data_IF_180550990261
#
_entry.id   IF_180550990261
#
_cell.length_a   1.000
_cell.length_b   1.000
_cell.length_c   1.000
_cell.angle_alpha   90.00
_cell.angle_beta   90.00
_cell.angle_gamma   90.00
#
_symmetry.space_group_name_H-M   'P 1'
#
loop_
_entity.id
_entity.type
_entity.pdbx_description
1 polymer ?
#
# COMPACT_ATOMS: atom_id res chain seq x y z
N UNK A 1 -62.27 12.40 17.57
CA UNK A 1 -61.39 10.74 17.95
C UNK A 1 -61.50 10.06 16.65
N UNK A 2 -60.72 9.25 16.86
CA UNK A 2 -60.40 8.27 14.79
C UNK A 2 -59.89 7.11 15.86
N UNK A 3 -60.83 6.07 15.23
CA UNK A 3 -60.77 4.62 15.54
C UNK A 3 -59.82 3.83 14.53
N UNK A 4 -59.12 3.47 14.14
CA UNK A 4 -58.67 2.96 13.01
C UNK A 4 -58.48 1.29 13.34
N UNK A 5 -59.06 0.72 12.48
CA UNK A 5 -58.97 -1.19 12.47
C UNK A 5 -58.25 -1.69 11.42
N UNK A 6 -57.09 -1.85 11.56
CA UNK A 6 -55.88 -2.55 11.26
C UNK A 6 -56.36 -4.37 10.78
N UNK A 7 -56.74 -4.37 9.31
CA UNK A 7 -56.97 -5.90 9.18
C UNK A 7 -56.11 -6.30 7.50
N UNK A 8 -55.95 -7.59 7.67
CA UNK A 8 -55.78 -7.85 6.25
C UNK A 8 -56.70 -8.93 5.54
N UNK A 9 -56.15 -8.75 3.98
CA UNK A 9 -57.65 -9.45 3.56
C UNK A 9 -57.74 -10.81 3.25
N UNK A 10 -56.70 -12.12 3.79
CA UNK A 10 -56.04 -12.84 3.66
C UNK A 10 -56.67 -13.42 5.56
N UNK A 11 -57.13 -12.82 6.29
CA UNK A 11 -57.34 -13.12 7.80
C UNK A 11 -59.01 -13.38 7.61
N UNK A 12 -58.76 -14.94 8.19
CA UNK A 12 -60.39 -14.97 8.58
C UNK A 12 -61.15 -14.46 9.33
N UNK A 13 -60.27 -14.11 10.65
CA UNK A 13 -61.13 -13.46 11.43
C UNK A 13 -61.57 -11.93 11.36
N UNK A 14 -60.47 -11.04 10.35
CA UNK A 14 -61.27 -10.22 9.72
C UNK A 14 -62.33 -9.35 9.44
N UNK A 15 -62.40 -10.95 8.33
CA UNK A 15 -63.79 -11.08 7.67
C UNK A 15 -65.63 -11.00 8.34
N UNK A 16 -65.32 -11.74 9.79
CA UNK A 16 -66.15 -11.91 10.65
C UNK A 16 -66.84 -10.57 11.06
N UNK A 17 -65.18 -10.33 12.09
CA UNK A 17 -65.31 -8.68 12.38
C UNK A 17 -66.07 -7.56 11.64
N UNK A 18 -65.56 -7.33 10.17
CA UNK A 18 -65.79 -6.61 9.62
C UNK A 18 -67.45 -6.30 9.65
N UNK A 19 -68.47 -7.17 10.42
CA UNK A 19 -70.13 -6.82 10.46
C UNK A 19 -70.38 -5.81 11.47
N UNK A 20 -69.05 -5.79 12.74
CA UNK A 20 -68.84 -5.65 14.29
C UNK A 20 -68.67 -4.24 13.98
N UNK A 21 -67.66 -4.52 12.91
CA UNK A 21 -67.15 -2.68 12.45
C UNK A 21 -68.13 -1.73 11.80
N UNK A 22 -68.79 -2.37 10.91
CA UNK A 22 -70.00 -1.44 10.23
C UNK A 22 -70.82 -1.41 11.21
N UNK A 23 -71.12 -2.33 11.98
CA UNK A 23 -72.06 -1.82 13.19
C UNK A 23 -72.14 -0.44 13.69
N UNK A 24 -70.82 -0.25 14.23
CA UNK A 24 -70.18 0.33 14.78
C UNK A 24 -70.16 1.83 14.72
N UNK A 25 -69.49 1.75 13.18
CA UNK A 25 -69.67 2.97 11.99
C UNK A 25 -71.08 3.63 11.89
N UNK A 26 -72.06 2.64 11.67
CA UNK A 26 -73.59 3.09 11.65
C UNK A 26 -74.12 3.62 12.97
N UNK A 27 -73.58 3.19 14.18
CA UNK A 27 -74.14 4.09 15.55
C UNK A 27 -73.40 5.17 15.63
N UNK A 28 -71.94 5.92 14.77
CA UNK A 28 -71.46 6.73 15.19
C UNK A 28 -71.89 7.78 14.13
N UNK A 29 -72.62 7.56 13.00
CA UNK A 29 -73.03 8.49 11.66
C UNK A 29 -73.35 9.24 11.86
N UNK A 30 -74.27 9.57 13.39
CA UNK A 30 -75.11 10.85 13.43
C UNK A 30 -74.04 11.82 14.80
N UNK A 31 -72.70 11.38 14.78
CA UNK A 31 -72.53 12.02 15.97
C UNK A 31 -70.12 12.34 15.33
N UNK A 32 -70.72 13.24 14.89
CA UNK A 32 -69.33 14.16 14.43
C UNK A 32 -67.63 14.36 15.26
N UNK A 33 -68.52 13.50 16.68
CA UNK A 33 -66.80 13.23 17.02
C UNK A 33 -66.12 12.28 16.83
N UNK A 34 -66.80 11.14 16.41
CA UNK A 34 -65.64 10.02 16.35
C UNK A 34 -65.80 9.27 14.99
N UNK A 35 -64.36 9.67 14.20
CA UNK A 35 -64.32 9.09 12.82
C UNK A 35 -63.75 7.32 12.76
N UNK A 36 -64.75 6.26 12.27
CA UNK A 36 -64.37 4.86 12.22
C UNK A 36 -63.69 4.54 10.73
N UNK A 37 -62.19 4.00 10.52
CA UNK A 37 -61.83 3.71 9.51
C UNK A 37 -61.13 2.68 9.80
N UNK A 38 -60.51 2.40 8.55
CA UNK A 38 -60.23 0.87 8.29
C UNK A 38 -59.14 0.64 7.31
N UNK A 39 -58.27 0.29 7.84
CA UNK A 39 -56.59 0.16 6.77
C UNK A 39 -55.93 -1.46 6.84
N UNK A 40 -55.84 -1.32 5.52
CA UNK A 40 -55.29 -2.76 4.81
C UNK A 40 -53.92 -3.36 5.36
N UNK A 41 -53.50 -4.09 6.04
CA UNK A 41 -52.29 -4.45 6.49
C UNK A 41 -51.54 -5.87 6.28
N UNK A 42 -50.38 -6.06 6.89
CA UNK A 42 -50.01 -7.70 6.23
C UNK A 42 -50.12 -7.89 7.56
N UNK A 43 -50.46 -7.74 8.76
CA UNK A 43 -50.68 -8.05 9.82
C UNK A 43 -51.62 -8.45 10.80
N UNK A 44 -51.94 -9.21 11.85
CA UNK A 44 -53.03 -9.50 12.72
C UNK A 44 -53.78 -8.17 13.26
N UNK A 45 -54.96 -8.59 13.38
CA UNK A 45 -55.88 -7.54 13.56
C UNK A 45 -55.92 -6.75 14.50
N UNK A 46 -55.91 -5.06 14.56
CA UNK A 46 -55.91 -4.57 15.46
C UNK A 46 -56.32 -3.31 15.59
N UNK A 47 -57.15 -2.86 17.03
CA UNK A 47 -57.74 -1.68 17.27
C UNK A 47 -56.94 -0.69 17.61
N UNK A 48 -56.75 0.66 17.08
CA UNK A 48 -56.30 1.47 18.15
C UNK A 48 -56.90 3.30 17.95
N UNK A 49 -57.28 3.33 18.89
CA UNK A 49 -58.11 5.14 18.91
C UNK A 49 -57.03 6.07 19.26
N UNK A 50 -57.07 6.95 18.28
CA UNK A 50 -56.16 8.51 18.55
C UNK A 50 -57.08 9.77 18.67
N UNK A 51 -57.00 9.95 20.09
CA UNK A 51 -57.95 11.03 20.46
C UNK A 51 -57.58 12.28 19.73
N UNK A 52 -58.51 13.21 19.44
CA UNK A 52 -58.62 13.90 18.93
C UNK A 52 -57.45 15.46 19.50
N UNK A 53 -57.33 15.59 20.67
CA UNK A 53 -56.29 17.06 20.88
C UNK A 53 -55.15 16.01 21.60
N UNK A 54 -54.76 14.95 21.14
CA UNK A 54 -53.17 13.67 21.62
C UNK A 54 -53.16 12.84 20.98
N UNK A 55 -52.49 12.82 19.30
CA UNK A 55 -52.27 11.63 18.73
C UNK A 55 -51.49 11.04 18.75
N UNK A 56 -50.23 11.50 19.64
CA UNK A 56 -49.06 10.81 20.18
C UNK A 56 -49.49 9.76 21.80
N UNK A 57 -50.68 9.66 21.56
CA UNK A 57 -51.33 9.05 23.31
C UNK A 57 -52.03 7.74 22.20
N UNK A 58 -51.89 7.56 21.43
CA UNK A 58 -52.57 6.22 20.49
C UNK A 58 -53.19 5.47 21.63
N UNK A 59 -53.89 4.53 21.68
CA UNK A 59 -54.26 3.42 22.95
C UNK A 59 -54.58 2.45 21.69
N UNK A 60 -53.70 1.22 22.07
CA UNK A 60 -54.53 -0.20 21.49
C UNK A 60 -55.72 -0.78 22.29
N UNK A 61 -56.14 -1.23 21.49
CA UNK A 61 -57.72 -2.02 22.37
C UNK A 61 -56.66 -3.58 22.59
N UNK A 62 -56.82 -3.69 24.46
CA UNK A 62 -56.27 -4.61 24.85
C UNK A 62 -56.70 -6.12 24.51
N UNK A 63 -55.57 -6.70 24.16
CA UNK A 63 -55.42 -8.11 22.94
C UNK A 63 -56.09 -9.07 23.69
N UNK A 64 -56.25 -9.35 25.22
CA UNK A 64 -57.47 -10.41 25.48
C UNK A 64 -58.65 -9.88 26.08
N UNK A 65 -59.45 -9.26 25.73
CA UNK A 65 -60.78 -8.67 25.81
C UNK A 65 -61.27 -9.18 24.41
N UNK A 66 -62.30 -9.84 24.27
CA UNK A 66 -62.81 -10.36 22.49
C UNK A 66 -63.45 -8.90 21.88
N UNK A 67 -63.20 -8.51 20.93
CA UNK A 67 -63.59 -7.70 19.90
C UNK A 67 -64.97 -8.02 19.45
N UNK A 68 -66.21 -6.83 20.52
CA UNK A 68 -67.39 -7.39 19.94
C UNK A 68 -67.88 -5.91 20.38
N UNK A 69 -69.25 -5.59 19.91
CA UNK A 69 -69.45 -3.86 19.17
C UNK A 69 -69.54 -3.30 21.15
N UNK A 70 -70.52 -4.16 22.27
CA UNK A 70 -70.30 -3.34 23.35
C UNK A 70 -69.07 -3.38 23.94
N UNK A 71 -68.08 -4.42 24.15
CA UNK A 71 -66.51 -4.12 24.29
C UNK A 71 -65.80 -2.46 23.71
N UNK A 72 -65.99 -2.68 22.24
CA UNK A 72 -65.57 -1.49 21.65
C UNK A 72 -66.29 -0.15 21.83
N UNK A 73 -67.49 0.28 22.44
CA UNK A 73 -68.25 0.76 22.90
C UNK A 73 -67.50 1.40 23.76
N UNK A 74 -67.37 0.67 24.87
CA UNK A 74 -66.90 0.88 26.11
C UNK A 74 -65.57 1.58 26.16
N UNK A 75 -64.93 0.77 25.24
CA UNK A 75 -63.18 1.29 24.89
C UNK A 75 -63.37 2.55 24.64
N UNK A 76 -64.21 3.05 23.42
CA UNK A 76 -64.44 4.59 22.99
C UNK A 76 -64.63 5.37 23.63
N UNK A 77 -65.72 5.07 24.76
CA UNK A 77 -66.19 6.47 25.38
C UNK A 77 -65.29 6.47 26.36
N UNK A 78 -64.62 5.55 26.46
CA UNK A 78 -63.53 5.25 28.25
C UNK A 78 -62.43 6.44 28.00
N UNK A 79 -61.77 6.23 26.59
CA UNK A 79 -61.06 7.34 25.62
C UNK A 79 -61.18 8.27 25.02
N UNK A 80 -62.12 8.20 24.62
CA UNK A 80 -62.89 9.59 24.16
C UNK A 80 -62.94 11.01 25.32
N UNK A 81 -63.17 12.37 24.80
CA UNK A 81 -62.81 13.42 25.58
C UNK A 81 -63.70 13.98 26.72
N UNK A 82 -64.80 12.56 26.78
CA UNK A 82 -65.72 12.90 27.99
C UNK A 82 -65.80 12.64 29.12
N UNK A 83 -65.05 11.41 29.63
CA UNK A 83 -64.75 10.38 30.11
C UNK A 83 -63.80 11.13 31.38
N UNK A 84 -62.75 11.41 31.34
CA UNK A 84 -61.72 11.91 32.36
C UNK A 84 -61.96 12.86 32.78
N UNK A 85 -62.57 13.61 33.49
CA UNK A 85 -62.08 14.37 34.45
C UNK A 85 -62.42 13.45 36.01
N UNK A 86 -61.32 12.78 36.11
CA UNK A 86 -60.99 12.24 37.83
C UNK A 86 -60.62 13.38 38.51
N UNK A 87 -61.01 13.34 40.06
CA UNK A 87 -60.27 14.57 41.30
C UNK A 87 -61.47 15.35 42.02
N UNK A 88 -62.70 14.86 42.05
CA UNK A 88 -62.79 15.08 43.60
C UNK A 88 -62.44 14.09 44.58
N UNK A 89 -61.21 14.05 45.38
CA UNK A 89 -60.99 13.26 46.54
C UNK A 89 -59.97 13.90 47.35
N UNK A 90 -60.24 14.02 48.61
CA UNK A 90 -59.29 14.61 49.28
C UNK A 90 -58.08 13.85 49.81
N UNK A 91 -57.24 14.56 50.35
CA UNK A 91 -55.91 13.57 50.87
C UNK A 91 -54.68 13.33 50.13
N UNK A 92 -53.98 14.39 50.66
CA UNK A 92 -52.58 14.63 50.62
C UNK A 92 -51.43 14.03 49.68
N UNK A 93 -51.76 13.96 48.77
CA UNK A 93 -50.56 13.65 47.17
C UNK A 93 -50.24 14.87 46.55
N UNK A 94 -48.92 14.97 46.27
CA UNK A 94 -48.41 16.20 45.60
C UNK A 94 -48.91 16.38 44.14
N UNK A 95 -49.58 17.62 44.04
CA UNK A 95 -50.76 18.08 42.76
C UNK A 95 -50.12 17.41 41.43
N UNK A 96 -51.14 16.48 40.91
CA UNK A 96 -50.39 15.67 39.42
C UNK A 96 -49.75 16.82 38.33
N UNK A 97 -50.28 18.06 38.56
CA UNK A 97 -49.87 18.98 37.24
C UNK A 97 -48.30 19.25 37.58
N UNK A 98 -48.35 19.69 39.20
CA UNK A 98 -46.51 19.76 39.56
C UNK A 98 -45.63 19.16 39.21
N UNK A 99 -45.38 17.87 39.32
CA UNK A 99 -44.97 16.48 38.50
C UNK A 99 -44.74 16.15 36.95
N UNK A 100 -45.89 16.86 36.49
CA UNK A 100 -46.03 16.85 35.25
C UNK A 100 -45.39 17.84 34.54
N UNK A 101 -45.05 18.74 35.14
CA UNK A 101 -44.29 20.36 35.05
C UNK A 101 -43.08 20.18 35.21
N UNK A 102 -42.76 19.38 36.16
CA UNK A 102 -41.25 19.21 36.50
C UNK A 102 -40.56 18.33 35.67
N UNK A 103 -40.97 17.20 35.14
CA UNK A 103 -41.09 16.10 34.12
C UNK A 103 -40.82 17.08 32.84
N UNK A 104 -42.09 17.59 32.22
CA UNK A 104 -41.48 18.32 30.96
C UNK A 104 -40.70 19.45 31.21
N UNK A 105 -40.01 20.38 32.52
CA UNK A 105 -38.86 21.10 32.36
C UNK A 105 -37.92 19.96 32.25
N UNK A 106 -37.65 18.60 32.98
CA UNK A 106 -36.36 18.04 32.85
C UNK A 106 -36.06 17.93 31.53
N UNK A 107 -37.54 17.22 30.62
CA UNK A 107 -37.28 16.93 29.46
C UNK A 107 -36.91 18.19 28.33
N UNK A 108 -37.52 19.06 29.10
CA UNK A 108 -36.64 20.43 27.60
C UNK A 108 -35.47 20.75 27.88
N UNK A 109 -34.86 20.29 29.13
CA UNK A 109 -33.62 20.41 29.90
C UNK A 109 -32.67 18.91 28.85
N UNK A 110 -33.37 18.20 29.00
CA UNK A 110 -32.70 16.99 28.05
C UNK A 110 -32.38 17.22 26.44
N UNK A 111 -33.71 17.49 26.01
CA UNK A 111 -33.94 18.39 24.39
C UNK A 111 -32.54 18.92 24.24
N UNK A 112 -32.48 20.00 25.39
CA UNK A 112 -31.73 21.11 25.09
C UNK A 112 -30.27 20.76 25.06
N UNK A 113 -29.83 19.53 25.64
CA UNK A 113 -28.18 18.92 26.26
C UNK A 113 -28.35 18.45 24.65
N UNK A 114 -29.29 16.94 24.24
CA UNK A 114 -28.98 16.52 23.07
C UNK A 114 -28.76 17.78 21.92
N UNK A 115 -29.09 18.64 21.34
CA UNK A 115 -29.25 19.92 20.77
C UNK A 115 -28.32 20.53 20.89
N UNK A 116 -27.27 20.38 21.80
CA UNK A 116 -25.44 20.65 22.24
C UNK A 116 -24.82 20.05 21.59
N UNK A 117 -25.27 18.55 22.25
CA UNK A 117 -24.28 17.44 21.63
C UNK A 117 -24.34 17.21 20.30
N UNK A 118 -25.70 17.43 19.48
CA UNK A 118 -25.69 16.74 18.13
C UNK A 118 -25.01 18.13 17.53
N UNK A 119 -24.99 19.20 17.70
CA UNK A 119 -24.08 20.29 17.41
C UNK A 119 -22.45 20.43 17.29
N UNK A 120 -21.75 19.78 18.64
CA UNK A 120 -20.53 19.17 18.51
C UNK A 120 -20.58 18.56 17.51
N UNK A 121 -21.21 17.47 17.26
CA UNK A 121 -21.22 15.92 16.63
C UNK A 121 -20.89 16.85 15.01
N UNK A 122 -22.06 17.70 14.34
CA UNK A 122 -21.85 18.09 13.23
C UNK A 122 -20.42 18.89 13.15
N UNK A 123 -20.07 19.75 13.64
CA UNK A 123 -18.78 20.32 14.07
C UNK A 123 -17.22 19.79 14.08
N UNK A 124 -17.54 18.30 14.48
CA UNK A 124 -16.40 17.30 14.48
C UNK A 124 -16.57 16.84 13.41
N UNK A 125 -17.85 16.36 12.43
CA UNK A 125 -17.82 16.17 11.49
C UNK A 125 -17.64 16.76 10.33
N UNK A 126 -17.86 18.09 10.48
CA UNK A 126 -16.98 18.41 9.34
C UNK A 126 -15.60 19.24 9.41
N UNK A 127 -15.06 19.36 10.62
CA UNK A 127 -13.88 18.68 10.79
C UNK A 127 -12.58 17.87 10.13
N UNK A 128 -13.14 16.42 10.30
CA UNK A 128 -13.00 15.18 9.94
C UNK A 128 -13.24 14.92 8.21
N UNK A 129 -14.36 15.96 7.66
CA UNK A 129 -14.24 16.15 6.23
C UNK A 129 -13.60 16.82 6.26
N UNK A 130 -12.89 18.10 6.19
CA UNK A 130 -11.63 18.76 5.92
C UNK A 130 -10.49 18.02 5.91
N UNK A 131 -10.76 17.55 6.85
CA UNK A 131 -9.30 16.99 7.10
C UNK A 131 -8.65 15.51 6.27
N UNK A 132 -9.80 14.82 5.90
CA UNK A 132 -10.11 13.97 5.18
C UNK A 132 -9.79 14.34 3.53
N UNK A 133 -10.30 15.31 3.44
CA UNK A 133 -10.17 15.72 1.96
C UNK A 133 -8.64 16.14 2.15
N UNK A 134 -8.30 17.13 2.77
CA UNK A 134 -6.41 17.42 3.47
C UNK A 134 -5.73 16.08 3.20
N UNK A 135 -5.82 15.21 3.86
CA UNK A 135 -5.04 13.61 3.82
C UNK A 135 -5.64 13.13 2.15
N UNK A 136 -6.34 12.93 1.95
CA UNK A 136 -6.64 13.07 0.35
C UNK A 136 -5.76 13.89 -0.75
N UNK A 137 -5.68 14.64 -0.57
CA UNK A 137 -4.91 15.50 -1.53
C UNK A 137 -3.42 15.43 -1.36
N UNK A 138 -3.14 14.97 -0.01
CA UNK A 138 -1.72 14.71 0.07
C UNK A 138 -1.42 13.64 -0.49
N UNK A 139 -2.22 12.63 -0.14
CA UNK A 139 -1.80 11.24 -0.78
C UNK A 139 -1.45 11.02 -2.37
N UNK A 140 -2.57 11.86 -3.00
CA UNK A 140 -2.26 11.83 -4.21
C UNK A 140 -0.86 12.49 -4.68
N UNK A 141 -0.45 14.06 -4.56
CA UNK A 141 0.53 14.48 -4.29
C UNK A 141 2.02 13.30 -3.92
N UNK A 142 1.78 12.65 -2.94
CA UNK A 142 2.87 11.38 -2.68
C UNK A 142 2.84 10.43 -3.40
N UNK A 143 1.61 10.10 -4.06
CA UNK A 143 1.73 8.89 -5.04
C UNK A 143 2.07 9.32 -6.36
N UNK A 144 1.76 10.91 -6.30
CA UNK A 144 3.07 11.29 -8.30
C UNK A 144 4.28 11.40 -7.92
N UNK A 145 4.86 11.89 -6.58
CA UNK A 145 5.77 11.87 -6.55
C UNK A 145 6.68 10.86 -6.01
N UNK A 146 5.84 9.42 -5.30
CA UNK A 146 6.51 7.96 -5.73
C UNK A 146 6.57 7.84 -7.42
N UNK A 147 6.00 7.55 -7.75
CA UNK A 147 5.84 7.43 -9.30
C UNK A 147 7.02 8.52 -10.02
N UNK A 148 7.22 9.33 -9.68
CA UNK A 148 8.42 9.91 -10.59
C UNK A 148 9.77 9.55 -9.84
N UNK A 149 10.15 9.48 -8.74
CA UNK A 149 11.26 8.77 -8.34
C UNK A 149 11.00 7.10 -8.85
N UNK A 150 10.37 6.56 -8.74
CA UNK A 150 10.24 5.08 -9.45
C UNK A 150 11.10 5.39 -10.68
N UNK A 151 10.26 6.32 -11.57
CA UNK A 151 11.00 6.34 -12.91
C UNK A 151 12.44 6.89 -13.20
N UNK A 152 12.72 7.91 -12.40
CA UNK A 152 14.10 8.28 -12.43
C UNK A 152 15.22 6.86 -11.86
N UNK A 153 14.44 5.96 -10.76
CA UNK A 153 15.38 4.92 -10.61
C UNK A 153 15.36 4.02 -11.73
N UNK A 154 14.52 3.67 -12.56
CA UNK A 154 14.47 3.58 -13.57
C UNK A 154 15.31 3.64 -14.51
N UNK A 155 15.61 5.52 -14.97
CA UNK A 155 16.42 5.63 -15.37
C UNK A 155 17.96 5.30 -15.15
N UNK A 156 18.62 5.65 -13.90
CA UNK A 156 19.46 5.19 -12.92
C UNK A 156 20.21 3.75 -13.30
N UNK A 157 18.84 2.85 -12.55
CA UNK A 157 19.17 1.67 -13.44
C UNK A 157 19.71 1.32 -14.72
N UNK A 158 19.08 1.60 -15.53
CA UNK A 158 19.75 1.75 -17.09
C UNK A 158 20.98 2.17 -17.15
N UNK A 159 21.09 3.40 -16.76
CA UNK A 159 22.52 4.02 -17.37
C UNK A 159 23.39 3.05 -16.34
N UNK A 160 22.84 2.77 -15.18
CA UNK A 160 23.85 1.53 -14.57
C UNK A 160 24.58 0.45 -15.25
N UNK A 161 23.27 0.15 -15.72
CA UNK A 161 23.58 -1.46 -16.56
C UNK A 161 24.39 -0.91 -17.42
N UNK A 162 24.17 0.22 -18.59
CA UNK A 162 24.80 0.48 -19.98
C UNK A 162 26.48 1.02 -19.41
N UNK A 163 26.31 1.22 -18.29
CA UNK A 163 27.85 1.72 -17.49
C UNK A 163 29.07 0.43 -17.26
N UNK A 164 27.73 -0.35 -16.66
CA UNK A 164 28.62 -1.89 -16.35
C UNK A 164 28.86 -2.43 -17.77
N UNK A 165 28.21 -2.53 -18.30
CA UNK A 165 28.77 -3.52 -20.03
C UNK A 165 29.70 -2.47 -20.73
N UNK A 166 29.76 -1.46 -20.60
CA UNK A 166 30.67 -0.63 -20.83
C UNK A 166 32.27 -1.10 -20.63
N UNK A 167 31.97 -1.06 -18.64
CA UNK A 167 33.52 -1.59 -18.04
C UNK A 167 33.92 -2.76 -18.35
N UNK A 168 32.71 -3.76 -18.82
CA UNK A 168 33.15 -5.10 -18.98
C UNK A 168 33.96 -5.26 -20.50
N UNK A 169 33.37 -4.47 -21.50
CA UNK A 169 33.82 -4.45 -23.20
C UNK A 169 35.64 -3.45 -23.16
N UNK A 170 35.30 -2.70 -22.10
CA UNK A 170 36.96 -2.18 -21.96
C UNK A 170 37.56 -2.97 -20.99
N UNK A 171 37.27 -3.78 -20.12
CA UNK A 171 38.05 -4.39 -19.19
C UNK A 171 38.52 -5.62 -20.02
N UNK A 172 37.83 -6.34 -21.12
CA UNK A 172 38.09 -7.10 -22.25
C UNK A 172 38.85 -6.53 -23.34
N UNK A 173 38.89 -5.38 -23.90
CA UNK A 173 40.04 -4.97 -24.82
C UNK A 173 41.13 -4.97 -24.00
N UNK A 174 41.56 -4.27 -22.55
CA UNK A 174 42.52 -4.30 -22.24
C UNK A 174 43.29 -5.02 -21.71
N UNK A 175 42.48 -6.18 -21.23
CA UNK A 175 43.00 -7.95 -21.14
C UNK A 175 43.75 -8.28 -22.54
N UNK A 176 42.96 -8.20 -23.63
CA UNK A 176 43.68 -8.60 -24.71
C UNK A 176 44.96 -7.74 -25.43
N UNK A 177 44.91 -6.33 -25.25
CA UNK A 177 46.14 -5.39 -25.33
C UNK A 177 47.42 -6.01 -24.48
N UNK A 178 46.61 -6.61 -23.56
CA UNK A 178 47.76 -6.73 -22.02
C UNK A 178 48.39 -7.88 -22.45
N UNK A 179 47.82 -9.28 -23.28
CA UNK A 179 47.85 -10.43 -23.51
C UNK A 179 49.10 -10.34 -24.96
N UNK A 180 48.65 -8.98 -25.61
CA UNK A 180 49.26 -8.99 -27.15
C UNK A 180 51.09 -8.39 -26.30
N UNK A 181 51.15 -7.49 -25.52
CA UNK A 181 52.20 -7.36 -25.39
C UNK A 181 52.81 -8.18 -24.77
N UNK A 182 52.42 -8.86 -23.58
CA UNK A 182 53.03 -10.21 -23.12
C UNK A 182 53.81 -11.02 -24.19
N UNK A 183 52.87 -11.53 -25.14
CA UNK A 183 53.05 -12.37 -26.45
C UNK A 183 54.53 -11.33 -27.59
N UNK A 184 54.39 -9.93 -26.95
CA UNK A 184 55.35 -9.32 -28.45
C UNK A 184 56.55 -8.74 -26.94
N UNK A 185 56.70 -9.10 -25.90
CA UNK A 185 57.32 -9.13 -24.78
C UNK A 185 57.92 -10.91 -24.72
N UNK A 186 57.56 -11.81 -24.94
CA UNK A 186 58.22 -13.16 -25.25
C UNK A 186 58.70 -13.04 -26.33
N UNK A 187 58.70 -12.58 -27.25
CA UNK A 187 59.27 -12.66 -28.83
C UNK A 187 60.37 -11.67 -28.36
N UNK A 188 60.22 -11.09 -27.87
CA UNK A 188 61.80 -10.46 -28.05
C UNK A 188 63.01 -10.70 -27.18
N UNK A 189 61.98 -11.23 -26.21
CA UNK A 189 63.23 -12.37 -25.28
C UNK A 189 63.61 -13.41 -26.02
N UNK A 190 62.81 -13.86 -26.48
CA UNK A 190 63.15 -15.04 -27.51
C UNK A 190 64.60 -14.48 -28.71
N UNK A 191 63.89 -13.35 -29.17
CA UNK A 191 65.17 -13.31 -30.12
C UNK A 191 66.17 -12.25 -29.12
N UNK A 192 66.20 -12.24 -28.10
CA UNK A 192 67.25 -11.63 -27.35
C UNK A 192 68.05 -12.44 -26.95
N UNK A 193 67.69 -13.77 -26.62
CA UNK A 193 68.51 -14.93 -26.52
C UNK A 193 69.12 -15.56 -27.48
N UNK A 194 68.24 -15.71 -28.87
CA UNK A 194 68.85 -15.92 -30.41
C UNK A 194 70.17 -15.16 -30.78
N UNK A 195 69.97 -14.07 -30.39
CA UNK A 195 70.69 -12.78 -30.94
C UNK A 195 72.35 -13.08 -30.04
N UNK A 196 72.17 -13.40 -28.25
CA UNK A 196 73.24 -13.67 -27.84
C UNK A 196 73.68 -14.87 -27.51
N UNK A 197 72.87 -15.74 -28.23
CA UNK A 197 73.68 -17.41 -28.88
C UNK A 197 74.54 -16.92 -29.88
N UNK A 198 73.98 -16.45 -31.07
CA UNK A 198 74.48 -15.97 -32.36
C UNK A 198 76.19 -15.58 -31.90
N UNK A 199 76.27 -14.33 -31.08
CA UNK A 199 77.09 -13.77 -30.78
C UNK A 199 78.23 -14.49 -29.99
N UNK A 200 78.12 -15.46 -29.50
CA UNK A 200 78.54 -16.32 -28.36
C UNK A 200 79.42 -17.18 -29.33
N UNK A 201 78.53 -17.68 -30.67
CA UNK A 201 79.08 -18.88 -32.14
C UNK A 201 79.97 -18.07 -32.91
N UNK A 202 79.71 -16.88 -32.91
CA UNK A 202 80.45 -15.87 -33.56
C UNK A 202 82.19 -15.88 -33.33
N UNK A 203 82.41 -15.55 -31.72
CA UNK A 203 82.70 -14.99 -30.43
C UNK A 203 83.85 -16.33 -30.86
N UNK A 204 83.14 -17.55 -30.83
CA UNK A 204 84.30 -18.98 -30.38
C UNK A 204 84.77 -19.28 -32.52
N UNK A 205 84.03 -18.80 -33.33
CA UNK A 205 84.51 -18.84 -34.81
C UNK A 205 85.26 -18.14 -34.86
N UNK A 206 85.56 -17.14 -34.49
CA UNK A 206 86.61 -16.29 -33.84
C UNK A 206 87.54 -16.54 -33.86
N UNK A 207 87.49 -16.49 -32.37
CA UNK A 207 88.37 -17.34 -31.42
C UNK A 207 89.56 -18.64 -31.82
N UNK A 208 88.68 -19.47 -33.18
CA UNK A 208 89.24 -20.43 -33.82
C UNK A 208 90.09 -20.31 -34.92
N UNK A 209 89.66 -18.85 -35.69
CA UNK A 209 90.71 -18.09 -36.80
C UNK A 209 91.58 -17.82 -36.36
N UNK A 210 91.42 -17.07 -35.17
CA UNK A 210 92.73 -16.78 -34.73
C UNK A 210 93.34 -17.65 -33.92
N UNK A 211 92.93 -19.04 -33.19
CA UNK A 211 93.92 -19.89 -32.88
C UNK A 211 94.61 -20.62 -34.45
N UNK A 212 94.07 -20.62 -35.18
CA UNK A 212 93.92 -21.15 -36.80
C UNK A 212 95.25 -20.29 -37.39
N UNK A 213 95.34 -19.02 -37.06
CA UNK A 213 96.14 -18.01 -37.83
C UNK A 213 97.31 -18.43 -36.94
N UNK A 214 97.31 -18.32 -35.72
CA UNK A 214 98.52 -17.95 -34.48
C UNK A 214 98.83 -19.94 -34.63
N UNK A 215 98.27 -20.80 -35.14
CA UNK A 215 98.81 -22.15 -35.78
C UNK A 215 99.37 -22.51 -36.51
N UNK A 216 99.25 -20.99 -37.87
CA UNK A 216 99.65 -21.30 -38.58
C UNK A 216 101.23 -20.41 -39.21
N UNK A 217 100.90 -19.47 -38.06
CA UNK A 217 102.40 -18.86 -37.92
C UNK A 217 103.26 -19.54 -37.18
N UNK A 218 103.10 -20.42 -36.33
CA UNK A 218 103.51 -21.05 -35.55
C UNK A 218 104.46 -21.92 -36.24
N UNK A 219 103.84 -22.63 -37.22
CA UNK A 219 103.84 -24.01 -38.18
C UNK A 219 105.07 -23.37 -39.35
N UNK A 220 104.81 -22.09 -39.97
CA UNK A 220 105.53 -21.23 -40.33
C UNK A 220 107.10 -21.00 -39.44
N UNK A 221 106.88 -20.63 -38.43
CA UNK A 221 107.83 -20.59 -37.35
C UNK A 221 109.07 -21.93 -36.81
N UNK A 222 107.44 -22.91 -37.07
CA UNK A 222 108.31 -24.44 -37.20
C UNK A 222 109.58 -25.12 -37.76
N UNK A 223 108.77 -24.43 -39.62
CA UNK A 223 109.32 -24.59 -41.04
C UNK A 223 110.25 -24.25 -40.62
N UNK A 224 110.60 -22.82 -40.58
CA UNK A 224 111.79 -21.64 -40.60
C UNK A 224 112.62 -22.35 -39.76
N UNK A 225 112.54 -22.76 -38.50
CA UNK A 225 113.33 -23.12 -37.10
C UNK A 225 114.20 -24.73 -37.74
N UNK A 226 113.22 -25.46 -38.20
CA UNK A 226 113.70 -26.80 -38.87
C UNK A 226 114.41 -26.82 -40.22
N UNK A 227 114.55 -25.64 -41.06
CA UNK A 227 115.05 -25.52 -41.92
C UNK A 227 116.59 -25.06 -41.26
N UNK A 228 116.52 -24.00 -40.27
CA UNK A 228 117.74 -23.24 -39.76
C UNK A 228 118.61 -24.33 -38.61
N UNK A 229 118.07 -25.51 -37.85
CA UNK A 229 119.16 -26.62 -37.47
C UNK A 229 119.64 -27.28 -38.76
N UNK A 230 119.57 -27.31 -39.75
CA UNK A 230 119.89 -27.83 -40.41
C UNK A 230 121.45 -26.98 -41.75
N UNK A 231 121.44 -25.43 -40.82
CA UNK A 231 122.91 -24.99 -41.29
C UNK A 231 123.38 -23.81 -40.34
N UNK A 232 123.23 -24.51 -39.24
CA UNK A 232 123.95 -23.60 -38.59
C UNK A 232 125.28 -24.91 -37.71
N UNK A 233 126.02 -25.42 -38.30
CA UNK A 233 127.41 -25.87 -38.26
C UNK A 233 128.25 -25.33 -39.29
N UNK A 234 128.41 -23.77 -39.44
CA UNK A 234 129.68 -23.28 -39.99
C UNK A 234 129.48 -21.80 -39.39
N UNK A 235 129.80 -21.16 -38.99
CA UNK A 235 130.55 -19.75 -39.07
C UNK A 235 130.69 -18.90 -37.60
N UNK A 236 131.48 -19.15 -36.64
CA UNK A 236 131.79 -17.86 -35.53
C UNK A 236 132.35 -16.66 -35.99
N UNK A 237 132.20 -15.84 -34.98
CA UNK A 237 132.74 -14.71 -35.45
C UNK A 237 132.31 -13.62 -35.45
N UNK A 238 131.02 -12.31 -34.82
CA UNK A 238 131.72 -11.13 -34.83
C UNK A 238 130.98 -9.66 -34.66
N UNK A 239 130.56 -9.86 -33.08
CA UNK A 239 130.22 -8.45 -32.49
C UNK A 239 130.59 -7.13 -32.93
N UNK A 240 129.28 -5.88 -32.89
CA UNK A 240 130.03 -5.19 -32.14
C UNK A 240 128.46 -4.01 -31.77
N UNK A 241 128.70 -3.33 -31.06
CA UNK A 241 127.69 -2.68 -30.09
C UNK A 241 126.84 -1.46 -31.34
N UNK A 242 125.76 -0.38 -30.25
CA UNK A 242 125.69 0.87 -30.53
C UNK A 242 124.49 0.90 -29.61
N UNK A 243 124.69 1.61 -27.93
CA UNK A 243 123.69 2.16 -27.13
C UNK A 243 122.14 1.95 -27.30
#
# INVERSE_FOLDING_TARGET
>A
DVVVFYYSQWCGYCSVLNHVIIQLARMFHGNSTVTIARVNVDHFPSVLLFPRHRKHLSVKFPEDTPITLPTLLRFILKYSDSAHQPMKADGSDPNPHVLLKAEFRALQGEVQTLHRARQRLSNQLAQLWRDNRRLSFNAMALETHNALLQAQNGELQRERLSLVEQHKEKSRQLGEAVRRLQELADASENLLTENTLLRVLLGALRARETERGEGEERGEEEEERGEEESKEETGDERSYMAS
#
